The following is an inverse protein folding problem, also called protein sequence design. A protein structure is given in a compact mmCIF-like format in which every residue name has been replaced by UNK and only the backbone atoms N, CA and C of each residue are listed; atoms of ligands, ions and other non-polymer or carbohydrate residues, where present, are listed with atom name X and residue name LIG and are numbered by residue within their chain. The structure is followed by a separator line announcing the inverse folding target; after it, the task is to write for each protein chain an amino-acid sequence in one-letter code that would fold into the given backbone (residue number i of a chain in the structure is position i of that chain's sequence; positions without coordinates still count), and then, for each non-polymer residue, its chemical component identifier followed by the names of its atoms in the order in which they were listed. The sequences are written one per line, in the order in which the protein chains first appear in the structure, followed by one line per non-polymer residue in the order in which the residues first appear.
data_IF_750197429278
#
_entry.id   IF_750197429278
#
_cell.length_a   1.000
_cell.length_b   1.000
_cell.length_c   1.000
_cell.angle_alpha   90.00
_cell.angle_beta   90.00
_cell.angle_gamma   90.00
#
_symmetry.space_group_name_H-M   'P 1'
#
loop_
_entity.id
_entity.type
_entity.pdbx_description
1 polymer ?
#
# COMPACT_ATOMS: atom_id res chain seq x y z
N UNK A 1 12.25 17.26 45.73
CA UNK A 1 12.72 17.15 44.53
C UNK A 1 11.96 15.48 44.38
N UNK A 2 11.37 15.53 43.35
CA UNK A 2 10.76 14.28 42.63
C UNK A 2 11.58 13.85 41.72
N UNK A 3 12.00 12.37 42.13
CA UNK A 3 13.19 11.55 41.40
C UNK A 3 12.17 11.62 40.00
N UNK A 4 12.64 12.29 38.53
CA UNK A 4 12.42 12.08 37.18
C UNK A 4 12.70 10.54 36.98
N UNK A 5 12.05 9.10 37.08
CA UNK A 5 12.33 8.23 36.86
C UNK A 5 12.41 8.37 34.87
N UNK A 6 13.80 8.48 34.46
CA UNK A 6 13.49 8.83 33.15
C UNK A 6 13.29 7.00 32.50
N UNK A 7 12.43 7.14 31.85
CA UNK A 7 11.81 5.61 31.15
C UNK A 7 12.63 4.72 30.62
N UNK A 8 13.09 3.50 30.62
CA UNK A 8 13.97 3.37 30.58
C UNK A 8 13.99 3.06 28.88
N UNK A 9 14.82 2.70 28.33
CA UNK A 9 14.47 2.36 26.91
C UNK A 9 14.08 0.87 27.05
N UNK A 10 13.04 0.72 26.46
CA UNK A 10 12.70 -0.47 26.12
C UNK A 10 13.69 -0.84 25.18
N UNK A 11 14.04 -1.87 25.41
CA UNK A 11 15.34 -2.97 24.57
C UNK A 11 13.98 -3.91 23.55
N UNK A 12 14.26 -2.88 22.25
CA UNK A 12 13.44 -3.87 20.91
C UNK A 12 13.84 -4.99 21.11
N UNK A 13 12.58 -5.97 21.13
CA UNK A 13 13.16 -7.61 21.00
C UNK A 13 13.68 -7.11 19.84
N UNK A 14 14.92 -8.08 19.43
CA UNK A 14 15.35 -8.42 18.14
C UNK A 14 14.79 -9.23 17.84
N UNK A 15 13.46 -9.12 16.80
CA UNK A 15 12.71 -10.03 16.44
C UNK A 15 13.98 -11.12 15.99
N UNK A 16 13.61 -12.69 16.49
CA UNK A 16 14.53 -13.57 16.15
C UNK A 16 13.22 -14.11 14.97
N UNK A 17 13.53 -13.89 14.01
CA UNK A 17 12.85 -14.12 13.05
C UNK A 17 13.05 -13.67 11.30
N UNK A 18 14.70 -13.07 11.23
CA UNK A 18 15.05 -12.50 10.05
C UNK A 18 14.36 -13.31 8.93
N UNK A 19 14.43 -14.41 8.89
CA UNK A 19 14.02 -15.77 7.76
C UNK A 19 12.34 -14.92 6.97
N UNK A 20 11.99 -14.40 7.96
CA UNK A 20 10.49 -14.05 7.13
C UNK A 20 10.71 -12.80 5.96
N UNK A 21 11.50 -12.15 6.80
CA UNK A 21 11.73 -11.54 5.31
C UNK A 21 12.12 -11.70 4.07
N UNK A 22 12.75 -12.81 4.04
CA UNK A 22 13.48 -13.37 2.88
C UNK A 22 12.19 -14.35 1.83
N UNK A 23 11.19 -14.55 2.46
CA UNK A 23 10.03 -15.05 1.07
C UNK A 23 8.87 -14.29 1.36
N UNK A 24 9.46 -12.72 0.94
CA UNK A 24 8.55 -11.98 0.44
C UNK A 24 9.19 -11.89 -1.00
N UNK A 25 7.85 -11.81 -1.64
CA UNK A 25 8.27 -11.45 -3.08
C UNK A 25 8.27 -10.28 -3.82
N UNK A 26 9.46 -9.81 -3.44
CA UNK A 26 9.73 -8.40 -3.43
C UNK A 26 11.13 -8.20 -4.65
N UNK A 27 11.37 -9.23 -5.05
CA UNK A 27 11.77 -9.12 -6.45
C UNK A 27 10.96 -9.81 -7.58
N UNK A 28 9.66 -10.54 -7.62
CA UNK A 28 8.64 -10.54 -8.45
C UNK A 28 8.12 -8.90 -8.70
N UNK A 29 7.64 -8.17 -7.35
CA UNK A 29 7.25 -6.80 -7.88
C UNK A 29 7.99 -5.70 -7.89
N UNK A 30 9.81 -5.64 -7.59
CA UNK A 30 10.29 -4.29 -8.11
C UNK A 30 11.08 -5.30 -8.74
N UNK A 31 11.16 -6.07 -9.27
CA UNK A 31 12.14 -6.40 -10.52
C UNK A 31 11.34 -6.71 -11.66
N UNK A 32 10.45 -7.90 -11.50
CA UNK A 32 10.00 -8.56 -12.72
C UNK A 32 8.91 -7.79 -13.46
N UNK A 33 8.04 -7.35 -12.47
CA UNK A 33 6.83 -6.20 -13.13
C UNK A 33 6.88 -4.97 -13.68
N UNK A 34 8.57 -4.45 -13.51
CA UNK A 34 9.06 -3.60 -13.56
C UNK A 34 8.33 -2.42 -13.58
N UNK A 35 8.61 -0.74 -14.18
CA UNK A 35 7.82 -0.04 -13.73
C UNK A 35 7.77 1.17 -12.54
N UNK A 36 7.41 1.87 -12.46
CA UNK A 36 7.38 3.10 -11.06
C UNK A 36 6.04 2.12 -10.04
N UNK A 37 7.06 2.34 -9.01
CA UNK A 37 5.83 1.80 -7.38
C UNK A 37 5.56 3.06 -6.59
N UNK A 38 4.43 3.33 -6.62
CA UNK A 38 3.93 4.25 -5.44
C UNK A 38 3.80 3.19 -4.15
N UNK A 39 4.23 3.75 -2.92
CA UNK A 39 3.40 3.29 -1.76
C UNK A 39 2.52 4.85 -1.34
N UNK A 40 1.35 4.16 -0.43
CA UNK A 40 0.90 4.91 -0.48
C UNK A 40 0.27 4.52 1.01
N UNK A 41 -0.27 5.25 2.37
CA UNK A 41 -0.64 4.49 3.68
C UNK A 41 -1.15 6.07 3.79
N UNK A 42 -2.41 5.64 5.22
CA UNK A 42 -2.93 6.74 5.68
C UNK A 42 -2.28 7.09 7.46
N UNK A 43 -1.87 8.54 7.45
CA UNK A 43 -1.05 8.32 8.85
C UNK A 43 -2.63 8.53 9.95
N UNK A 44 -2.05 7.41 11.06
CA UNK A 44 -3.47 7.64 11.86
C UNK A 44 -3.46 8.96 12.46
N UNK A 45 -4.62 9.08 13.23
CA UNK A 45 -5.05 10.40 14.17
C UNK A 45 -4.02 11.03 15.33
N UNK A 46 -4.18 12.28 14.55
CA UNK A 46 -2.60 13.06 15.56
C UNK A 46 -3.80 14.08 16.10
N UNK A 47 -3.35 14.93 17.26
CA UNK A 47 -4.35 15.53 18.25
C UNK A 47 -3.13 16.92 18.38
N UNK A 48 -3.81 18.22 18.21
CA UNK A 48 -3.09 19.40 18.48
C UNK A 48 -3.51 19.74 19.98
N UNK A 49 -2.73 20.24 20.53
CA UNK A 49 -2.95 20.59 22.07
C UNK A 49 -4.24 21.63 21.82
N UNK A 50 -5.11 21.11 23.11
CA UNK A 50 -6.43 22.08 23.06
C UNK A 50 -7.43 21.83 21.95
N UNK A 51 -7.51 20.63 21.05
CA UNK A 51 -8.18 20.25 19.99
C UNK A 51 -8.71 18.90 20.40
N UNK A 52 -10.04 18.48 20.21
CA UNK A 52 -10.46 17.56 20.42
C UNK A 52 -10.40 16.73 19.18
N UNK A 53 -10.74 17.28 18.00
CA UNK A 53 -10.75 16.37 16.69
C UNK A 53 -9.32 16.21 16.08
N UNK A 54 -9.61 14.59 16.05
CA UNK A 54 -7.53 14.15 15.12
C UNK A 54 -7.55 15.21 13.96
N UNK A 55 -6.70 14.86 13.38
CA UNK A 55 -5.91 15.20 12.80
C UNK A 55 -5.61 14.27 11.88
N UNK A 56 -5.89 13.80 10.19
CA UNK A 56 -5.50 12.85 9.92
C UNK A 56 -4.16 13.09 8.18
N UNK A 57 -3.66 12.21 7.72
CA UNK A 57 -2.66 12.77 6.85
C UNK A 57 -3.00 11.41 5.68
N UNK A 58 -2.44 11.29 4.59
CA UNK A 58 -2.21 10.60 3.68
C UNK A 58 -0.44 10.52 3.03
N UNK A 59 0.37 9.77 3.22
CA UNK A 59 1.82 9.99 2.92
C UNK A 59 1.58 8.93 1.72
N UNK A 60 2.84 9.61 0.52
CA UNK A 60 2.95 9.11 -0.74
C UNK A 60 4.70 8.90 -0.78
N UNK A 61 5.18 7.59 -1.39
CA UNK A 61 6.07 7.33 -0.70
C UNK A 61 6.66 6.36 -2.87
N UNK A 62 7.58 7.17 -3.37
CA UNK A 62 8.42 6.37 -4.15
C UNK A 62 9.64 5.68 -3.19
N UNK A 63 9.91 4.35 -3.31
CA UNK A 63 10.75 4.08 -2.58
C UNK A 63 12.21 3.88 -4.06
N UNK A 64 11.95 3.35 -5.37
CA UNK A 64 13.17 3.83 -5.95
C UNK A 64 13.32 5.25 -6.49
N UNK A 65 14.63 5.23 -7.19
CA UNK A 65 15.28 6.74 -7.56
C UNK A 65 14.35 7.06 -8.87
N UNK A 66 13.61 7.98 -8.88
CA UNK A 66 14.17 9.46 -8.20
C UNK A 66 13.49 8.93 -6.91
N UNK A 67 13.64 9.24 -5.65
CA UNK A 67 13.11 9.07 -4.38
C UNK A 67 11.96 10.18 -4.34
N UNK A 68 10.54 10.04 -3.51
CA UNK A 68 10.01 11.46 -3.17
C UNK A 68 9.31 10.79 -1.77
N UNK A 69 9.41 11.61 -1.03
CA UNK A 69 8.15 11.31 0.18
C UNK A 69 7.13 13.13 -0.19
N UNK A 70 6.25 12.70 -0.07
CA UNK A 70 4.99 13.60 0.15
C UNK A 70 4.16 13.23 0.89
N UNK A 71 3.67 14.16 1.84
CA UNK A 71 2.31 14.25 2.96
C UNK A 71 1.24 14.90 2.98
N UNK A 72 -0.25 14.86 3.14
CA UNK A 72 -1.06 15.82 2.61
C UNK A 72 -1.83 15.41 4.28
N UNK A 73 -2.26 16.47 4.72
CA UNK A 73 -3.25 16.62 5.69
C UNK A 73 -4.73 16.43 5.10
N UNK A 74 -5.67 15.50 5.35
CA UNK A 74 -7.03 14.78 4.97
C UNK A 74 -7.98 15.02 6.15
N UNK A 75 -9.53 15.07 5.83
CA UNK A 75 -10.24 15.70 6.31
C UNK A 75 -10.31 14.01 7.22
N UNK A 76 -10.48 13.01 6.62
CA UNK A 76 -10.91 11.67 6.84
C UNK A 76 -9.87 10.78 6.13
N UNK A 77 -10.36 9.22 6.59
CA UNK A 77 -9.37 8.58 5.72
C UNK A 77 -10.87 7.01 5.18
N UNK A 78 -11.11 7.91 4.31
CA UNK A 78 -12.11 7.80 2.94
C UNK A 78 -11.76 7.34 1.85
N UNK A 79 -12.11 6.09 1.24
CA UNK A 79 -11.68 6.47 -0.57
C UNK A 79 -11.84 7.49 -1.39
N UNK A 80 -12.73 8.58 -0.93
CA UNK A 80 -13.05 9.91 -1.87
C UNK A 80 -11.55 10.78 -1.33
N UNK A 81 -11.38 11.08 -0.09
CA UNK A 81 -10.02 11.55 0.16
C UNK A 81 -8.89 10.63 -0.20
N UNK A 82 -9.10 9.56 -0.46
CA UNK A 82 -7.75 8.50 -1.07
C UNK A 82 -7.85 9.30 -2.88
N UNK A 83 -8.62 9.13 -3.67
CA UNK A 83 -8.95 9.31 -4.92
C UNK A 83 -8.71 10.75 -4.79
N UNK A 84 -9.05 11.73 -4.10
CA UNK A 84 -9.17 13.04 -4.48
C UNK A 84 -7.17 13.59 -4.15
N UNK A 85 -6.51 13.09 -2.96
CA UNK A 85 -5.15 13.22 -3.13
C UNK A 85 -4.50 12.48 -4.09
N UNK A 86 -4.72 11.66 -4.24
CA UNK A 86 -3.93 10.48 -5.10
C UNK A 86 -4.02 11.04 -6.57
N UNK A 87 -5.28 11.46 -7.12
CA UNK A 87 -5.41 12.46 -8.10
C UNK A 87 -4.28 13.86 -8.32
N UNK A 88 -4.35 14.62 -7.25
CA UNK A 88 -3.78 15.95 -6.80
C UNK A 88 -2.06 15.49 -7.33
N UNK A 89 -1.89 14.52 -6.77
CA UNK A 89 -0.28 13.50 -6.81
C UNK A 89 0.21 13.53 -8.26
N UNK A 90 -0.62 12.81 -8.64
CA UNK A 90 -0.25 11.96 -10.21
C UNK A 90 -0.09 13.65 -11.41
N UNK A 91 -1.16 14.76 -10.52
CA UNK A 91 -0.83 15.70 -11.14
C UNK A 91 0.18 16.33 -11.28
N UNK A 92 0.67 16.76 -9.83
CA UNK A 92 2.01 17.32 -8.98
C UNK A 92 2.94 16.98 -9.65
N UNK A 93 3.33 15.68 -9.37
CA UNK A 93 4.57 15.13 -9.60
C UNK A 93 4.44 13.74 -10.92
N UNK A 94 4.43 12.82 -10.78
CA UNK A 94 4.28 12.10 -11.69
C UNK A 94 3.19 10.70 -11.27
N UNK A 95 2.77 10.13 -12.38
CA UNK A 95 1.19 8.73 -12.45
C UNK A 95 2.60 7.66 -12.63
N UNK A 96 2.64 6.62 -11.16
CA UNK A 96 3.02 5.27 -11.35
C UNK A 96 2.48 4.59 -12.17
N UNK A 97 3.16 3.92 -12.26
CA UNK A 97 2.47 2.15 -13.20
C UNK A 97 1.83 1.39 -12.07
N UNK A 98 2.13 1.27 -11.00
CA UNK A 98 1.68 0.54 -9.96
C UNK A 98 1.44 1.69 -8.55
N UNK A 99 0.64 1.14 -7.97
CA UNK A 99 0.12 1.67 -6.10
C UNK A 99 0.27 0.78 -5.47
N UNK A 100 1.49 0.51 -4.55
CA UNK A 100 0.83 -0.14 -3.24
C UNK A 100 0.24 0.54 -2.29
N UNK A 101 -0.67 -0.58 -1.57
CA UNK A 101 -1.65 0.02 -0.97
C UNK A 101 -1.93 -0.89 0.33
N UNK A 102 -2.36 -0.56 1.70
CA UNK A 102 -2.84 -1.28 2.89
C UNK A 102 -4.19 -1.54 2.21
N UNK A 103 -4.74 -3.00 2.99
CA UNK A 103 -6.04 -3.63 2.70
C UNK A 103 -7.10 -2.89 4.12
N UNK A 104 -7.47 -1.44 3.85
CA UNK A 104 -8.44 -0.32 4.72
C UNK A 104 -9.49 -0.37 3.82
N UNK A 105 -10.28 -0.38 4.43
CA UNK A 105 -11.94 -0.19 4.34
C UNK A 105 -11.89 0.93 2.36
N UNK A 106 -11.04 2.14 3.26
CA UNK A 106 -10.97 2.81 2.14
C UNK A 106 -10.68 2.61 0.95
N UNK A 107 -9.49 1.56 0.68
CA UNK A 107 -8.96 1.12 -0.34
C UNK A 107 -9.57 -0.33 -0.87
N UNK A 108 -10.17 -0.74 -0.32
CA UNK A 108 -10.10 -2.44 -0.48
C UNK A 108 -11.74 -2.13 -0.85
N UNK A 109 -12.80 -1.66 -0.06
CA UNK A 109 -13.93 -1.09 0.18
C UNK A 109 -14.92 -1.83 0.85
N UNK A 110 -15.19 -3.02 0.58
CA UNK A 110 -16.19 -3.92 1.19
C UNK A 110 -15.25 -4.77 2.28
N UNK A 111 -15.72 -5.42 3.46
CA UNK A 111 -15.67 -5.95 4.10
C UNK A 111 -15.83 -7.57 4.47
N UNK A 112 -17.03 -7.70 3.55
CA UNK A 112 -17.40 -8.74 3.31
C UNK A 112 -17.85 -9.04 2.09
N UNK A 113 -17.77 -8.17 0.82
CA UNK A 113 -17.81 -8.25 -0.58
C UNK A 113 -17.11 -9.33 -1.14
N UNK A 114 -17.49 -10.29 -1.67
CA UNK A 114 -16.33 -11.17 -2.71
C UNK A 114 -16.16 -10.88 -3.70
N UNK A 115 -14.89 -10.21 -4.18
CA UNK A 115 -14.65 -10.27 -5.87
C UNK A 115 -15.10 -8.86 -5.99
N UNK A 116 -15.11 -8.08 -5.21
CA UNK A 116 -15.84 -6.71 -5.12
C UNK A 116 -14.56 -5.61 -6.07
N UNK A 117 -14.37 -4.99 -6.72
CA UNK A 117 -14.06 -3.65 -7.63
C UNK A 117 -14.51 -2.43 -6.57
N UNK A 118 -13.42 -1.98 -5.47
CA UNK A 118 -13.79 -0.50 -4.69
C UNK A 118 -13.93 0.63 -5.58
N UNK A 119 -13.75 1.89 -5.39
CA UNK A 119 -13.73 3.24 -5.68
C UNK A 119 -12.84 3.45 -6.17
N UNK A 120 -11.53 3.21 -5.07
CA UNK A 120 -10.48 3.32 -5.32
C UNK A 120 -9.24 2.41 -5.85
N UNK A 121 -9.89 1.12 -5.97
CA UNK A 121 -9.38 0.23 -7.18
C UNK A 121 -10.07 0.73 -8.67
N UNK A 122 -11.18 0.77 -8.59
CA UNK A 122 -11.71 1.68 -10.21
C UNK A 122 -11.11 2.48 -10.71
N UNK A 123 -10.79 3.74 -9.90
CA UNK A 123 -10.12 5.19 -9.97
C UNK A 123 -8.62 4.72 -10.66
N UNK A 124 -7.69 4.10 -9.69
CA UNK A 124 -6.49 3.63 -10.00
C UNK A 124 -6.19 2.97 -11.88
N UNK A 125 -7.34 1.65 -11.95
CA UNK A 125 -6.82 1.54 -13.01
C UNK A 125 -7.67 2.08 -14.12
N UNK A 126 -8.64 2.89 -14.32
CA UNK A 126 -9.42 4.05 -14.64
C UNK A 126 -7.90 5.15 -15.42
N UNK A 127 -7.03 5.19 -14.58
CA UNK A 127 -5.93 5.65 -14.44
C UNK A 127 -4.85 4.74 -15.03
N UNK A 128 -4.64 3.90 -15.53
CA UNK A 128 -4.10 3.08 -16.08
C UNK A 128 -2.71 2.38 -14.70
N UNK A 129 -3.26 2.71 -13.78
CA UNK A 129 -2.36 2.70 -12.10
C UNK A 129 -2.76 0.98 -11.64
N UNK A 130 -2.02 -0.18 -11.92
CA UNK A 130 -2.02 -1.32 -11.31
C UNK A 130 -1.98 -1.42 -9.81
N UNK A 131 -3.13 -1.49 -8.83
CA UNK A 131 -3.14 -1.61 -7.17
C UNK A 131 -2.16 -3.00 -6.90
N UNK A 132 -1.32 -2.68 -6.03
CA UNK A 132 -1.04 -3.87 -5.40
C UNK A 132 -1.28 -3.76 -3.81
N UNK A 133 -2.10 -4.72 -3.37
CA UNK A 133 -2.03 -5.02 -1.98
C UNK A 133 -1.09 -5.30 -1.06
N UNK A 134 -1.06 -4.90 0.06
CA UNK A 134 0.02 -5.71 0.48
C UNK A 134 -0.57 -6.51 1.54
N UNK A 135 0.27 -7.08 2.27
CA UNK A 135 0.31 -8.14 3.43
C UNK A 135 -0.88 -7.67 4.16
N UNK A 136 -2.31 -8.68 4.40
CA UNK A 136 -2.37 -7.74 5.86
C UNK A 136 -2.16 -8.03 7.12
N UNK A 137 -2.27 -6.68 8.21
CA UNK A 137 -1.97 -6.45 9.34
C UNK A 137 -0.34 -7.37 8.92
N UNK A 138 0.50 -7.03 8.45
CA UNK A 138 1.80 -7.23 8.43
C UNK A 138 2.53 -5.39 7.70
N UNK A 139 3.08 -4.89 8.99
CA UNK A 139 3.44 -3.58 8.90
C UNK A 139 4.76 -3.46 7.70
N UNK A 140 5.58 -4.78 7.52
CA UNK A 140 7.05 -4.59 6.99
C UNK A 140 6.76 -4.81 5.66
N UNK A 141 5.28 -5.09 5.30
CA UNK A 141 5.24 -5.61 3.92
C UNK A 141 5.03 -4.13 3.20
N UNK A 142 4.98 -3.07 3.61
CA UNK A 142 5.45 -1.78 3.59
C UNK A 142 6.09 -0.97 4.64
N UNK A 143 7.69 -1.36 4.73
CA UNK A 143 8.51 -0.52 5.35
C UNK A 143 9.08 0.60 4.88
N UNK A 144 9.46 0.96 3.61
CA UNK A 144 9.08 2.11 2.98
C UNK A 144 8.88 3.18 3.36
N UNK A 145 7.25 2.81 3.32
CA UNK A 145 6.33 3.79 3.48
C UNK A 145 6.02 3.84 5.46
N UNK A 146 6.24 2.90 5.91
CA UNK A 146 6.26 3.01 7.18
C UNK A 146 7.68 3.59 7.66
N UNK A 147 8.49 3.71 7.32
CA UNK A 147 9.63 3.95 7.68
C UNK A 147 9.39 5.89 7.15
N UNK A 148 8.81 6.32 6.31
CA UNK A 148 8.27 8.17 5.68
C UNK A 148 7.66 8.17 7.12
N UNK A 149 6.64 7.42 7.52
CA UNK A 149 5.70 7.82 8.46
C UNK A 149 6.55 8.16 9.83
N UNK A 150 7.37 6.88 10.12
CA UNK A 150 8.29 7.06 11.23
C UNK A 150 9.30 8.58 11.08
N UNK A 151 9.91 8.96 9.95
CA UNK A 151 10.12 10.15 9.48
C UNK A 151 9.57 11.21 10.01
N UNK A 152 7.91 11.57 9.31
CA UNK A 152 7.20 12.41 9.52
C UNK A 152 6.90 12.31 11.14
N UNK A 153 6.39 11.31 12.19
CA UNK A 153 6.61 11.44 13.59
C UNK A 153 8.07 12.03 14.05
N UNK A 154 8.92 11.83 13.65
CA UNK A 154 10.23 12.16 14.57
C UNK A 154 10.47 13.55 14.07
N UNK A 155 10.61 14.15 12.80
CA UNK A 155 11.13 14.85 11.82
C UNK A 155 9.93 16.35 12.39
N UNK A 156 8.85 15.62 12.23
CA UNK A 156 7.75 16.92 11.72
C UNK A 156 6.51 16.88 12.64
N UNK A 157 6.43 16.05 13.42
CA UNK A 157 5.02 16.12 14.46
C UNK A 157 5.51 16.18 15.98
N UNK A 158 6.18 15.13 16.01
CA UNK A 158 6.74 15.09 17.73
C UNK A 158 7.39 16.24 17.80
N UNK A 159 8.13 16.76 16.92
CA UNK A 159 8.96 18.12 17.08
C UNK A 159 8.51 19.66 17.41
N UNK A 160 7.27 19.55 16.66
CA UNK A 160 6.49 20.73 16.50
C UNK A 160 5.61 20.80 17.76
N UNK A 161 5.04 21.90 18.41
CA UNK A 161 4.25 22.28 19.31
C UNK A 161 3.17 23.21 18.32
N UNK A 162 2.26 22.73 17.63
CA UNK A 162 0.86 23.04 16.95
C UNK A 162 0.28 23.91 17.24
N UNK A 163 -0.09 25.02 17.41
CA UNK A 163 -0.91 26.00 17.88
C UNK A 163 -2.50 26.07 16.75
N UNK A 164 -2.44 25.85 15.13
CA UNK A 164 -3.76 25.28 15.09
C UNK A 164 -3.58 24.36 13.34
N UNK A 165 -4.62 24.49 12.73
CA UNK A 165 -4.55 23.51 11.82
C UNK A 165 -3.80 24.27 10.73
N UNK A 166 -3.86 25.47 10.61
CA UNK A 166 -3.19 26.33 9.38
C UNK A 166 -1.76 26.29 9.52
N UNK A 167 -1.16 26.39 11.16
CA UNK A 167 0.19 26.15 11.20
C UNK A 167 1.14 25.19 10.38
N UNK A 168 0.24 23.61 10.93
CA UNK A 168 0.28 22.52 10.35
C UNK A 168 0.05 22.28 9.28
N UNK A 169 -0.64 22.50 8.31
CA UNK A 169 -0.60 22.87 6.65
C UNK A 169 0.50 23.71 6.34
N UNK A 170 0.87 24.96 6.45
CA UNK A 170 2.32 25.34 6.23
C UNK A 170 3.67 24.99 6.68
N UNK A 171 3.67 24.29 7.63
CA UNK A 171 4.68 23.85 8.00
C UNK A 171 4.78 22.65 7.71
N UNK A 172 4.01 21.61 7.48
CA UNK A 172 3.77 20.48 6.41
C UNK A 172 4.49 20.68 4.83
N UNK A 173 3.75 21.86 4.45
CA UNK A 173 4.34 22.23 2.94
C UNK A 173 5.60 22.32 3.11
N UNK A 174 6.32 23.10 3.88
CA UNK A 174 7.76 23.40 3.75
C UNK A 174 8.55 22.04 4.24
N UNK A 175 7.75 21.07 4.98
CA UNK A 175 8.86 19.78 5.32
C UNK A 175 8.81 19.36 4.51
N UNK A 176 7.49 18.86 3.25
CA UNK A 176 7.45 18.14 1.45
C UNK A 176 8.58 18.46 1.18
N UNK A 177 8.44 19.93 0.91
CA UNK A 177 9.48 21.03 0.10
C UNK A 177 11.23 20.69 0.42
N UNK A 178 11.42 20.70 1.93
CA UNK A 178 12.58 20.00 2.24
C UNK A 178 12.89 18.69 2.04
N UNK A 179 12.12 17.75 2.40
CA UNK A 179 12.43 16.09 1.39
C UNK A 179 12.39 16.35 0.65
N UNK A 180 12.15 17.05 -0.17
CA UNK A 180 12.00 16.94 -2.28
C UNK A 180 13.75 17.16 -2.47
N UNK A 181 13.93 18.73 -1.63
CA UNK A 181 15.52 19.01 -1.35
C UNK A 181 16.31 18.10 -1.19
N UNK A 182 16.15 17.87 0.02
CA UNK A 182 16.94 16.85 0.45
C UNK A 182 17.43 15.26 -0.42
N UNK A 183 15.86 14.66 -1.43
CA UNK A 183 16.46 13.98 -1.91
C UNK A 183 16.20 14.05 -3.42
N UNK A 184 16.59 15.20 -3.72
CA UNK A 184 17.02 15.89 -4.94
C UNK A 184 15.99 15.12 -6.16
N UNK A 185 14.63 15.18 -5.51
CA UNK A 185 13.48 14.71 -6.25
C UNK A 185 13.28 15.37 -7.44
N UNK A 186 13.15 15.66 -8.86
CA UNK A 186 13.10 16.51 -9.66
C UNK A 186 11.73 15.22 -10.76
N UNK A 187 10.58 16.32 -10.86
CA UNK A 187 9.45 15.04 -11.62
C UNK A 187 10.34 14.84 -12.94
N UNK A 188 9.94 13.82 -13.34
CA UNK A 188 10.47 13.21 -14.78
C UNK A 188 10.31 14.03 -15.95
N UNK A 189 10.80 14.54 -16.81
CA UNK A 189 9.70 15.26 -18.21
C UNK A 189 9.04 14.01 -18.81
N UNK A 190 7.70 14.11 -18.56
CA UNK A 190 6.76 13.96 -19.24
C UNK A 190 6.39 13.62 -20.65
N UNK A 191 7.36 12.21 -20.47
CA UNK A 191 7.34 11.85 -21.71
C UNK A 191 5.51 11.18 -22.31
N UNK A 192 4.73 11.88 -23.62
CA UNK A 192 3.61 11.34 -23.65
C UNK A 192 3.76 10.00 -23.58
N UNK A 193 2.92 8.91 -22.62
CA UNK A 193 2.56 7.88 -22.93
C UNK A 193 2.28 7.36 -23.88
N UNK A 194 2.57 6.74 -25.10
CA UNK A 194 1.75 6.03 -25.77
C UNK A 194 1.04 5.38 -25.44
N UNK A 195 -0.24 5.13 -25.52
CA UNK A 195 -1.69 4.22 -25.38
C UNK A 195 -1.08 2.52 -25.89
N UNK A 196 -0.11 2.62 -24.21
CA UNK A 196 0.17 0.81 -24.33
C UNK A 196 -1.05 0.31 -24.16
N UNK A 197 -1.39 -1.26 -24.78
CA UNK A 197 -2.29 -2.20 -24.16
C UNK A 197 -2.44 -2.06 -22.71
N UNK A 198 -2.85 -1.72 -22.11
CA UNK A 198 -3.42 -1.50 -20.48
C UNK A 198 -4.12 -2.75 -20.59
N UNK A 199 -3.32 -3.50 -19.61
CA UNK A 199 -4.12 -5.13 -19.12
C UNK A 199 -4.61 -4.48 -17.65
N UNK A 200 -6.10 -4.65 -17.28
CA UNK A 200 -6.56 -4.21 -16.22
C UNK A 200 -5.89 -5.29 -15.00
N UNK A 201 -5.19 -5.02 -14.11
CA UNK A 201 -4.67 -6.39 -13.24
C UNK A 201 -4.78 -6.01 -11.72
N UNK A 202 -4.73 -6.21 -10.99
CA UNK A 202 -4.93 -5.75 -9.47
C UNK A 202 -3.67 -7.08 -8.79
N UNK A 203 -2.64 -7.05 -8.17
CA UNK A 203 -2.24 -7.36 -7.34
C UNK A 203 -2.38 -7.68 -5.69
N UNK A 204 -2.36 -9.07 -5.05
CA UNK A 204 -2.35 -9.04 -3.83
C UNK A 204 -1.38 -9.54 -3.24
N UNK A 205 -0.59 -9.35 -2.03
CA UNK A 205 0.59 -10.14 -1.41
C UNK A 205 0.29 -10.70 -0.11
N UNK A 206 -0.08 -12.06 -0.61
CA UNK A 206 -0.46 -12.88 0.90
C UNK A 206 0.10 -13.78 1.84
N UNK A 207 0.00 -14.06 2.70
CA UNK A 207 0.56 -15.29 4.15
C UNK A 207 -0.28 -16.27 3.48
N UNK A 208 0.37 -17.59 3.14
CA UNK A 208 -0.25 -18.68 2.90
C UNK A 208 -0.28 -19.09 4.62
N UNK A 209 -1.69 -19.20 4.94
CA UNK A 209 -2.32 -19.67 6.43
C UNK A 209 -2.47 -21.39 6.37
N UNK A 210 -2.29 -21.92 7.75
CA UNK A 210 -3.37 -23.48 7.78
C UNK A 210 -4.90 -23.09 8.06
N UNK A 211 -5.35 -23.88 7.70
CA UNK A 211 -6.83 -23.81 8.59
C UNK A 211 -7.23 -24.32 10.00
N UNK A 212 -7.84 -23.31 10.58
CA UNK A 212 -7.53 -24.19 12.22
C UNK A 212 -8.85 -25.15 12.28
N UNK A 213 -9.88 -25.42 11.27
CA UNK A 213 -10.44 -26.59 11.89
C UNK A 213 -10.03 -27.79 10.74
N UNK A 214 -9.05 -27.38 9.73
CA UNK A 214 -9.09 -28.84 9.18
C UNK A 214 -7.21 -28.75 9.26
N UNK A 215 -6.71 -29.54 10.03
CA UNK A 215 -5.47 -29.21 9.99
C UNK A 215 -5.36 -30.21 8.36
N UNK A 216 -3.70 -28.88 8.12
CA UNK A 216 -3.13 -29.29 6.71
C UNK A 216 -3.69 -29.02 5.43
N UNK A 217 -5.02 -27.96 5.60
CA UNK A 217 -5.19 -27.30 4.10
C UNK A 217 -4.97 -26.16 4.74
N UNK A 218 -4.12 -25.31 3.64
CA UNK A 218 -3.19 -24.12 3.07
C UNK A 218 -4.24 -23.19 2.33
N UNK A 219 -4.36 -22.12 2.92
CA UNK A 219 -4.96 -21.07 1.61
C UNK A 219 -4.42 -20.19 2.02
N UNK A 220 -5.37 -18.91 0.83
CA UNK A 220 -4.61 -17.31 1.14
C UNK A 220 -6.53 -17.09 1.27
N UNK A 221 -6.62 -15.64 1.62
CA UNK A 221 -7.51 -14.93 1.37
C UNK A 221 -7.40 -13.90 0.14
N UNK A 222 -8.15 -13.83 -0.81
CA UNK A 222 -8.00 -12.83 -2.13
C UNK A 222 -9.91 -12.23 -1.87
N UNK A 223 -10.10 -10.79 -1.42
CA UNK A 223 -11.14 -10.37 -1.59
C UNK A 223 -12.59 -11.37 -0.83
N UNK A 224 -12.45 -11.93 0.12
CA UNK A 224 -12.94 -12.73 1.06
C UNK A 224 -13.52 -14.16 0.37
N UNK A 225 -12.38 -14.53 -0.28
CA UNK A 225 -12.64 -16.07 -1.21
C UNK A 225 -11.24 -16.67 -0.82
N UNK A 226 -11.98 -17.64 -0.59
CA UNK A 226 -10.63 -18.88 0.42
C UNK A 226 -10.14 -19.46 -0.66
N UNK A 227 -8.80 -19.29 -1.10
CA UNK A 227 -8.10 -20.58 -2.49
C UNK A 227 -6.84 -20.27 -1.94
N UNK A 228 -7.82 -22.08 -1.79
CA UNK A 228 -6.43 -23.40 -1.06
C UNK A 228 -5.61 -23.38 -1.79
N UNK A 229 -4.07 -23.73 -1.50
CA UNK A 229 -2.63 -23.95 -1.88
C UNK A 229 -2.57 -25.46 -1.39
N UNK A 230 -1.34 -26.13 -1.66
CA UNK A 230 -0.48 -27.06 -1.35
C UNK A 230 0.00 -26.61 -0.26
N UNK A 231 -0.24 -27.88 0.75
CA UNK A 231 0.48 -27.76 2.32
C UNK A 231 1.90 -26.94 2.37
N UNK A 232 3.06 -27.54 1.17
CA UNK A 232 4.04 -26.93 1.53
C UNK A 232 4.65 -25.39 1.39
N UNK A 233 3.18 -24.70 0.82
CA UNK A 233 3.48 -23.53 1.00
C UNK A 233 3.09 -22.43 2.41
N UNK A 234 2.45 -23.64 3.20
CA UNK A 234 1.93 -22.70 4.97
C UNK A 234 3.52 -21.96 5.34
N UNK A 235 2.68 -20.84 5.66
CA UNK A 235 3.19 -19.56 6.50
C UNK A 235 4.46 -18.85 5.26
N UNK A 236 4.32 -19.04 4.23
CA UNK A 236 5.28 -18.33 2.75
C UNK A 236 4.31 -17.87 2.36
N UNK A 237 4.96 -16.12 1.86
CA UNK A 237 4.27 -15.62 1.48
C UNK A 237 4.17 -15.75 -0.03
N UNK A 238 2.94 -15.58 -0.95
CA UNK A 238 2.63 -15.56 -2.52
C UNK A 238 2.10 -14.32 -2.99
N UNK A 239 2.31 -14.03 -3.95
CA UNK A 239 1.65 -12.97 -4.85
C UNK A 239 0.80 -13.34 -5.68
N UNK A 240 -0.87 -13.16 -5.93
CA UNK A 240 -1.85 -13.51 -6.45
C UNK A 240 -2.09 -12.02 -7.41
N UNK A 241 -1.90 -12.43 -8.68
CA UNK A 241 -2.16 -11.75 -9.76
C UNK A 241 -3.98 -11.76 -10.42
N UNK A 242 -4.94 -11.24 -10.31
CA UNK A 242 -6.05 -10.57 -10.71
C UNK A 242 -5.92 -9.80 -12.07
N UNK A 243 -6.00 -11.30 -13.25
CA UNK A 243 -6.31 -10.68 -14.50
C UNK A 243 -7.73 -10.69 -14.49
N UNK A 244 -8.03 -9.03 -14.54
CA UNK A 244 -9.83 -8.92 -15.08
C UNK A 244 -10.11 -8.96 -16.71
N UNK A 245 -9.65 -8.70 -17.19
CA UNK A 245 -9.78 -9.23 -18.95
C UNK A 245 -10.15 -10.34 -19.06
N UNK A 246 -9.21 -11.62 -18.62
CA UNK A 246 -9.06 -13.01 -18.31
C UNK A 246 -10.36 -13.51 -17.26
N UNK A 247 -10.36 -12.64 -16.36
CA UNK A 247 -11.38 -13.21 -15.11
C UNK A 247 -10.64 -14.16 -14.88
N UNK A 248 -9.48 -13.86 -14.45
CA UNK A 248 -8.71 -14.81 -14.02
C UNK A 248 -7.62 -14.88 -13.00
N UNK A 249 -7.37 -15.83 -11.69
CA UNK A 249 -6.69 -15.56 -10.55
C UNK A 249 -4.79 -16.04 -10.73
N UNK A 250 -3.79 -15.68 -10.64
CA UNK A 250 -2.82 -16.77 -11.06
C UNK A 250 -2.29 -16.44 -9.52
N UNK A 251 -1.88 -17.06 -8.87
CA UNK A 251 -0.81 -17.60 -7.83
C UNK A 251 0.56 -17.37 -7.97
N UNK A 252 1.60 -16.75 -8.01
CA UNK A 252 2.98 -17.08 -7.74
C UNK A 252 3.93 -17.14 -6.69
N UNK A 253 4.74 -17.83 -6.49
CA UNK A 253 5.84 -17.86 -5.57
C UNK A 253 7.13 -18.24 -6.07
N UNK A 254 7.65 -16.83 -5.33
CA UNK A 254 8.91 -16.81 -5.20
C UNK A 254 9.97 -17.12 -4.33
N UNK A 255 11.38 -17.81 -4.86
CA UNK A 255 12.55 -18.63 -4.73
C UNK A 255 13.64 -18.23 -5.00
N UNK A 256 14.65 -17.96 -4.54
CA UNK A 256 15.60 -17.60 -4.84
C UNK A 256 15.86 -16.54 -6.27
N UNK A 257 15.40 -15.36 -6.05
CA UNK A 257 15.00 -14.79 -7.12
C UNK A 257 14.34 -15.36 -8.47
N UNK A 258 13.91 -16.46 -8.67
CA UNK A 258 12.61 -17.24 -9.52
C UNK A 258 11.22 -17.00 -8.75
N UNK A 259 10.57 -16.72 -9.77
CA UNK A 259 8.85 -16.63 -9.67
C UNK A 259 8.17 -17.17 -10.32
N UNK A 260 7.35 -18.72 -9.75
CA UNK A 260 6.75 -19.45 -10.27
C UNK A 260 5.23 -19.53 -9.93
N UNK A 261 4.43 -19.84 -10.92
CA UNK A 261 3.39 -19.51 -11.05
C UNK A 261 3.08 -21.74 -10.47
N UNK A 262 2.27 -20.93 -9.01
CA UNK A 262 1.76 -22.55 -8.56
C UNK A 262 0.60 -23.02 -8.55
N UNK A 263 -0.64 -22.02 -9.08
CA UNK A 263 -2.24 -21.93 -9.27
C UNK A 263 -2.46 -20.87 -10.09
N UNK A 264 -3.63 -21.43 -10.75
CA UNK A 264 -4.67 -20.61 -11.98
C UNK A 264 -5.65 -21.46 -11.55
N UNK A 265 -7.03 -20.27 -11.67
CA UNK A 265 -8.33 -20.70 -11.33
C UNK A 265 -9.31 -19.55 -12.01
N UNK A 266 -10.17 -19.80 -12.38
CA UNK A 266 -11.34 -18.94 -12.77
C UNK A 266 -11.48 -17.78 -11.63
N UNK A 267 -11.83 -16.50 -11.76
CA UNK A 267 -11.84 -15.76 -10.49
C UNK A 267 -12.80 -14.50 -10.86
N UNK A 268 -14.22 -15.01 -11.61
CA UNK A 268 -14.99 -13.92 -12.26
C UNK A 268 -15.34 -12.45 -11.02
N UNK A 269 -15.16 -11.52 -11.73
CA UNK A 269 -15.24 -9.58 -11.00
C UNK A 269 -17.30 -10.47 -10.69
N UNK A 270 -17.21 -9.73 -9.67
CA UNK A 270 -18.95 -9.70 -8.96
C UNK A 270 -19.77 -8.63 -10.34
N UNK A 271 -20.76 -9.06 -10.26
CA UNK A 271 -21.76 -8.79 -10.92
C UNK A 271 -21.83 -7.14 -10.62
N UNK A 272 -22.39 -7.18 -9.99
CA UNK A 272 -22.26 -5.74 -8.99
C UNK A 272 -21.20 -4.65 -9.25
N UNK A 273 -19.94 -5.16 -9.86
CA UNK A 273 -18.73 -4.40 -9.98
C UNK A 273 -18.68 -4.35 -11.40
N UNK A 274 -19.13 -5.50 -12.24
CA UNK A 274 -18.73 -4.91 -13.68
C UNK A 274 -19.24 -3.70 -14.39
N UNK A 275 -20.47 -3.26 -13.90
CA UNK A 275 -20.73 -1.79 -14.13
C UNK A 275 -19.37 -0.66 -14.10
N UNK A 276 -19.28 -0.99 -13.08
CA UNK A 276 -18.04 -0.10 -12.49
C UNK A 276 -16.58 -0.08 -13.44
N UNK A 277 -16.37 -1.21 -14.16
CA UNK A 277 -14.80 -1.67 -14.95
C UNK A 277 -15.28 -1.70 -15.95
N UNK A 278 -16.76 -1.46 -16.92
CA UNK A 278 -17.07 -1.33 -18.51
C UNK A 278 -16.03 -0.50 -19.39
N UNK A 279 -15.48 0.57 -18.40
CA UNK A 279 -14.77 1.52 -19.22
C UNK A 279 -12.74 1.28 -19.39
N UNK A 280 -12.55 0.15 -18.83
CA UNK A 280 -11.22 -0.15 -18.89
C UNK A 280 -11.29 -2.10 -19.29
N UNK A 281 -12.35 -2.84 -19.03
CA UNK A 281 -12.41 -4.02 -19.07
C UNK A 281 -12.48 -4.26 -21.03
#
# INVERSE_FOLDING_TARGET
MADLKLSSKRRRDKHKGAAHYLCYPEYTIYTLLGGRILESDFIGKKYITGRTEPLNFIAFSFKKEPKLRYFKRIEGQTADNFIKQSDRFFKKFEKPDFMKIDNSLATIGSASGKRNISKAMGFLLKNQVIPIFAVPRKPFSQASIEGNNSIFARKFWNRIEFKSVKEVDEKLEWFNLSSQRYTGYQPPKVKPRTKRDFIPKIYFIRQVKEDKEQIGKAFIDVLNEEVFLPQSYINYFVLAEWNLKEEQLYIYFEKEQESKMIKKLSFKINSRSKERCSHFI
#
